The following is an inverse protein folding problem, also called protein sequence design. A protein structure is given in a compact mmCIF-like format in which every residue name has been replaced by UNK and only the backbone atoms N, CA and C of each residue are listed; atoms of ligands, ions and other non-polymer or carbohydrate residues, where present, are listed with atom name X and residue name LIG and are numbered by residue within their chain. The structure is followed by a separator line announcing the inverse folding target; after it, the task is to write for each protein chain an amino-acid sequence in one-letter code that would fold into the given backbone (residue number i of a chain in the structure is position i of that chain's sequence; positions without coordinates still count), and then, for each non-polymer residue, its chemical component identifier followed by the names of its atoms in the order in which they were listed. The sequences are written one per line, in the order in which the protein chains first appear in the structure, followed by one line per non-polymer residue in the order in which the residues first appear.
data_IF_983082000666
#
_entry.id   IF_983082000666
#
_cell.length_a   1.000
_cell.length_b   1.000
_cell.length_c   1.000
_cell.angle_alpha   90.00
_cell.angle_beta   90.00
_cell.angle_gamma   90.00
#
_symmetry.space_group_name_H-M   'P 1'
#
loop_
_entity.id
_entity.type
_entity.pdbx_description
1 polymer ?
#
# COMPACT_ATOMS: atom_id res chain seq x y z
N UNK A 1 -8.87 32.81 15.55
CA UNK A 1 -9.19 32.41 15.71
C UNK A 1 -10.71 31.90 14.98
N UNK A 2 -9.98 30.52 14.65
CA UNK A 2 -11.28 29.17 14.25
C UNK A 2 -10.53 28.39 13.49
N UNK A 3 -10.31 27.19 14.12
CA UNK A 3 -9.73 25.86 13.94
C UNK A 3 -9.57 25.82 12.21
N UNK A 4 -8.28 25.40 12.39
CA UNK A 4 -7.73 24.02 11.12
C UNK A 4 -7.47 23.37 11.98
N UNK A 5 -9.11 22.28 11.41
CA UNK A 5 -8.78 21.30 11.63
C UNK A 5 -8.01 20.07 11.52
N UNK A 6 -7.57 19.78 12.78
CA UNK A 6 -6.28 18.42 12.49
C UNK A 6 -6.64 17.50 12.06
N UNK A 7 -7.76 17.09 10.91
CA UNK A 7 -7.63 16.31 10.36
C UNK A 7 -7.08 16.35 8.42
N UNK A 8 -7.55 17.38 8.12
CA UNK A 8 -6.43 17.71 7.17
C UNK A 8 -4.92 17.34 7.13
N UNK A 9 -4.27 17.63 8.23
CA UNK A 9 -3.12 17.35 8.06
C UNK A 9 -2.69 15.86 7.85
N UNK A 10 -3.45 14.92 8.60
CA UNK A 10 -3.82 13.49 8.26
C UNK A 10 -3.97 12.89 6.94
N UNK A 11 -4.78 13.94 6.38
CA UNK A 11 -4.51 13.61 4.72
C UNK A 11 -3.21 14.11 4.23
N UNK A 12 -2.68 14.95 4.57
CA UNK A 12 -0.95 15.14 4.18
C UNK A 12 -0.33 14.30 4.55
N UNK A 13 -0.13 13.70 6.10
CA UNK A 13 0.66 12.65 6.38
C UNK A 13 0.84 11.17 5.44
N UNK A 14 1.60 11.66 4.46
CA UNK A 14 1.69 10.44 3.46
C UNK A 14 2.58 9.80 3.89
N UNK A 15 2.51 8.37 4.27
CA UNK A 15 3.64 7.41 4.47
C UNK A 15 4.03 6.71 3.71
N UNK A 16 4.75 7.56 2.50
CA UNK A 16 4.69 6.98 1.08
C UNK A 16 6.28 7.75 1.13
N UNK A 17 7.29 6.64 1.19
CA UNK A 17 8.83 7.11 1.48
C UNK A 17 9.38 6.54 -0.39
N UNK A 18 9.96 6.87 -0.97
CA UNK A 18 10.54 6.72 -2.21
C UNK A 18 11.88 5.54 -1.68
N UNK A 19 12.49 4.62 -2.10
CA UNK A 19 12.96 3.61 -2.37
C UNK A 19 13.74 3.62 -3.46
N UNK A 20 15.02 3.22 -3.05
CA UNK A 20 15.81 3.05 -4.75
C UNK A 20 14.93 2.09 -6.02
N UNK A 21 15.54 2.25 -7.44
CA UNK A 21 15.14 1.92 -8.18
C UNK A 21 13.22 2.45 -8.80
N UNK A 22 13.08 3.24 -8.30
CA UNK A 22 11.43 3.44 -8.52
C UNK A 22 9.96 3.25 -7.88
N UNK A 23 10.50 2.33 -6.58
CA UNK A 23 9.60 1.71 -5.32
C UNK A 23 9.23 2.57 -4.47
N UNK A 24 7.94 2.20 -3.74
CA UNK A 24 7.34 2.99 -2.63
C UNK A 24 7.85 2.29 -1.37
N UNK A 25 7.11 2.69 -0.54
CA UNK A 25 6.91 2.06 1.08
C UNK A 25 5.83 2.98 1.60
N UNK A 26 4.60 2.31 1.63
CA UNK A 26 3.70 2.75 2.74
C UNK A 26 2.59 2.12 3.31
N UNK A 27 2.36 2.93 4.29
CA UNK A 27 1.24 2.20 4.81
C UNK A 27 -0.09 2.07 4.34
N UNK A 28 -1.05 1.06 4.65
CA UNK A 28 -2.38 0.65 3.72
C UNK A 28 -3.20 2.13 3.21
N UNK A 29 -3.00 2.57 1.90
CA UNK A 29 -3.32 3.73 1.33
C UNK A 29 -4.95 3.80 1.27
N UNK A 30 -5.58 4.97 1.32
CA UNK A 30 -6.63 5.45 1.14
C UNK A 30 -7.17 5.33 -0.69
N UNK A 31 -8.15 4.58 -0.88
CA UNK A 31 -8.79 4.84 -2.48
C UNK A 31 -8.14 6.09 -3.12
N UNK A 32 -8.29 7.81 -2.31
CA UNK A 32 -7.74 8.62 -2.76
C UNK A 32 -6.53 9.17 -3.21
N UNK A 33 -5.14 8.67 -1.98
CA UNK A 33 -4.25 8.07 -2.22
C UNK A 33 -3.68 7.32 -3.12
N UNK A 34 -4.85 6.33 -3.22
CA UNK A 34 -4.12 5.20 -4.70
C UNK A 34 -3.92 6.12 -5.90
N UNK A 35 -5.42 6.86 -6.22
CA UNK A 35 -5.51 8.14 -7.45
C UNK A 35 -4.49 8.67 -7.41
N UNK A 36 -3.96 9.23 -6.42
CA UNK A 36 -2.59 10.30 -6.12
C UNK A 36 -2.02 9.70 -6.67
N UNK A 37 -1.44 8.71 -5.97
CA UNK A 37 -0.21 7.86 -6.29
C UNK A 37 0.11 7.84 -7.78
N UNK A 38 -1.01 7.00 -8.17
CA UNK A 38 -1.13 6.54 -9.65
C UNK A 38 -0.71 7.83 -10.33
N UNK A 39 -1.30 8.95 -10.32
CA UNK A 39 -1.52 10.24 -10.97
C UNK A 39 0.00 10.73 -11.09
N UNK A 40 0.74 11.15 -9.67
CA UNK A 40 1.95 11.55 -9.41
C UNK A 40 3.26 10.76 -10.04
N UNK A 41 3.54 9.46 -9.54
CA UNK A 41 4.23 8.43 -9.66
C UNK A 41 4.21 7.43 -10.74
N UNK A 42 2.71 7.51 -11.58
CA UNK A 42 2.59 6.49 -12.62
C UNK A 42 2.96 5.00 -11.67
N UNK A 43 2.44 4.89 -10.61
CA UNK A 43 1.81 3.58 -9.91
C UNK A 43 1.37 2.60 -10.87
N UNK A 44 1.43 1.42 -11.05
CA UNK A 44 0.82 -0.08 -11.87
C UNK A 44 0.97 -1.14 -10.88
N UNK A 45 1.70 -0.89 -10.11
CA UNK A 45 1.46 -2.22 -8.79
C UNK A 45 1.40 -1.74 -7.73
N UNK A 46 0.53 -2.30 -6.68
CA UNK A 46 0.57 -2.10 -5.41
C UNK A 46 0.76 -3.44 -4.53
N UNK A 47 1.77 -3.47 -3.98
CA UNK A 47 2.51 -5.12 -3.47
C UNK A 47 1.48 -4.83 -1.32
N UNK A 48 0.69 -5.94 -1.43
CA UNK A 48 -0.37 -5.89 0.05
C UNK A 48 0.18 -6.51 0.57
N UNK A 49 1.44 -6.35 1.82
CA UNK A 49 2.40 -7.43 2.12
C UNK A 49 1.28 -7.62 3.93
N UNK A 50 -0.12 -7.06 3.82
CA UNK A 50 -1.52 -7.77 5.13
C UNK A 50 -1.93 -8.72 4.63
N UNK A 51 -1.70 -9.26 2.95
CA UNK A 51 -2.58 -9.94 2.42
C UNK A 51 -4.05 -9.77 2.24
N UNK A 52 -4.70 -10.47 1.15
CA UNK A 52 -5.86 -10.04 1.47
C UNK A 52 -6.82 -10.79 2.64
N UNK A 53 -8.19 -9.85 2.68
CA UNK A 53 -8.88 -10.40 4.08
C UNK A 53 -10.25 -10.00 3.95
N UNK A 54 -11.17 -9.85 4.45
CA UNK A 54 -13.01 -9.47 4.19
C UNK A 54 -13.22 -8.66 5.06
N UNK A 55 -12.76 -7.26 4.94
CA UNK A 55 -12.34 -6.11 5.47
C UNK A 55 -12.88 -4.97 4.66
N UNK A 56 -13.44 -4.10 4.69
CA UNK A 56 -14.44 -2.86 4.17
C UNK A 56 -12.78 -2.45 3.43
N UNK A 57 -11.95 -2.07 4.06
CA UNK A 57 -10.50 -1.21 3.92
C UNK A 57 -10.07 -2.12 2.40
N UNK A 58 -9.99 -3.53 2.85
CA UNK A 58 -9.38 -4.09 1.81
C UNK A 58 -10.34 -3.95 0.22
N UNK A 59 -11.66 -4.09 0.46
CA UNK A 59 -12.32 -4.44 -0.91
C UNK A 59 -12.39 -3.11 -1.48
N UNK A 60 -12.17 -1.93 -0.98
CA UNK A 60 -12.65 -0.07 -0.80
C UNK A 60 -10.77 -0.05 -2.03
N UNK A 61 -9.67 -1.21 -1.55
CA UNK A 61 -8.60 -0.84 -2.29
C UNK A 61 -8.17 -1.65 -3.21
N UNK A 62 -8.53 -2.73 -3.38
CA UNK A 62 -9.09 -3.75 -4.50
C UNK A 62 -9.96 -3.08 -5.47
N UNK A 63 -11.01 -2.71 -4.77
CA UNK A 63 -11.89 -1.79 -6.39
C UNK A 63 -11.47 -0.65 -7.14
N UNK A 64 -10.50 0.20 -5.98
CA UNK A 64 -9.50 1.52 -6.46
C UNK A 64 -8.26 0.91 -7.44
N UNK A 65 -7.99 0.00 -6.68
CA UNK A 65 -6.95 -0.47 -8.18
C UNK A 65 -7.00 -1.44 -9.72
N UNK A 66 -8.18 -2.14 -9.05
CA UNK A 66 -9.24 -2.61 -10.52
C UNK A 66 -9.66 -1.35 -11.34
N UNK A 67 -9.96 -0.01 -10.83
CA UNK A 67 -10.64 1.14 -11.67
C UNK A 67 -9.90 1.51 -12.18
N UNK A 68 -8.74 1.76 -11.42
CA UNK A 68 -7.09 2.20 -11.95
C UNK A 68 -5.99 1.97 -12.69
N UNK A 69 -6.55 0.19 -13.35
CA UNK A 69 -5.56 -0.71 -13.80
C UNK A 69 -4.32 -1.06 -12.95
N UNK A 70 -4.26 -0.80 -12.04
CA UNK A 70 -3.11 -1.23 -11.09
C UNK A 70 -3.48 -2.78 -10.83
N UNK A 71 -2.38 -3.22 -10.94
CA UNK A 71 -2.03 -4.58 -10.27
C UNK A 71 -1.83 -5.14 -8.94
N UNK A 72 -3.00 -5.26 -8.42
CA UNK A 72 -3.09 -5.75 -6.38
C UNK A 72 -2.15 -6.98 -6.55
N UNK A 73 -0.69 -6.78 -5.69
CA UNK A 73 -0.46 -8.45 -5.15
C UNK A 73 -0.70 -8.76 -3.79
N UNK A 74 -1.48 -9.34 -3.54
CA UNK A 74 -1.62 -9.88 -1.83
C UNK A 74 -0.01 -10.83 -1.75
N UNK A 75 0.42 -10.84 -0.85
CA UNK A 75 1.43 -11.14 -0.25
C UNK A 75 1.15 -12.14 0.75
N UNK A 76 1.43 -13.08 0.99
CA UNK A 76 0.62 -13.98 2.42
C UNK A 76 1.98 -14.20 3.30
N UNK A 77 1.70 -14.35 4.57
CA UNK A 77 2.99 -14.46 5.21
C UNK A 77 3.89 -13.66 6.12
N UNK A 78 3.38 -12.17 5.65
CA UNK A 78 3.93 -10.99 6.96
C UNK A 78 3.29 -10.72 8.17
N UNK A 79 3.71 -11.44 9.67
CA UNK A 79 3.28 -11.30 10.59
C UNK A 79 3.31 -10.44 11.31
N UNK A 80 2.78 -9.09 12.16
CA UNK A 80 2.76 -8.14 12.93
C UNK A 80 3.74 -8.43 13.77
N UNK A 81 3.92 -9.73 14.28
CA UNK A 81 4.46 -10.20 15.94
C UNK A 81 4.97 -11.15 15.93
N UNK A 82 5.30 -11.79 14.58
CA UNK A 82 6.35 -12.93 14.25
C UNK A 82 7.08 -12.64 13.36
N UNK A 83 8.54 -12.98 13.15
CA UNK A 83 9.94 -13.10 12.55
C UNK A 83 9.05 -14.09 11.05
N UNK A 84 9.10 -13.89 9.90
CA UNK A 84 8.82 -14.63 9.01
C UNK A 84 9.69 -15.62 9.10
N UNK A 85 9.28 -17.08 8.91
CA UNK A 85 10.00 -18.20 8.01
C UNK A 85 10.78 -17.42 6.99
N UNK A 86 11.68 -18.56 6.98
CA UNK A 86 12.80 -18.63 5.96
C UNK A 86 12.29 -18.67 4.46
N UNK A 87 11.28 -19.16 4.38
CA UNK A 87 10.52 -19.58 3.07
C UNK A 87 9.65 -18.27 2.83
N UNK A 88 8.96 -17.40 3.47
CA UNK A 88 8.46 -16.69 3.22
C UNK A 88 9.59 -15.74 2.82
N UNK A 89 10.29 -15.52 2.87
CA UNK A 89 11.85 -14.31 2.98
C UNK A 89 12.42 -14.84 1.40
N UNK A 90 12.56 -16.07 0.57
CA UNK A 90 12.60 -16.10 -0.40
C UNK A 90 11.53 -16.02 -1.52
N UNK A 91 10.50 -16.27 -1.02
CA UNK A 91 9.09 -15.49 -1.76
C UNK A 91 8.68 -14.17 -1.61
N UNK A 92 9.11 -13.65 -0.65
CA UNK A 92 9.44 -12.15 -0.93
C UNK A 92 10.37 -11.79 -1.91
N UNK A 93 12.05 -12.18 -2.08
CA UNK A 93 12.73 -12.24 -2.63
C UNK A 93 11.97 -12.58 -4.32
N UNK A 94 11.50 -13.64 -4.56
CA UNK A 94 11.39 -13.88 -5.88
C UNK A 94 10.38 -12.75 -6.36
N UNK A 95 9.73 -12.18 -5.60
CA UNK A 95 8.56 -10.77 -6.04
C UNK A 95 9.36 -9.27 -6.63
N UNK A 96 10.18 -9.30 -5.87
CA UNK A 96 11.33 -8.05 -6.40
C UNK A 96 12.50 -8.55 -7.54
N UNK A 97 12.99 -9.62 -7.38
CA UNK A 97 13.72 -10.15 -8.49
C UNK A 97 13.54 -10.35 -9.95
#
# INVERSE_FOLDING_TARGET
MIFVDHGIFRVFYNNLHALPGGLYRSSQPSPGQIRKYQRQYGIKTIINLRGADDTRRYALEAEACRSLGITLIDFKGIMSRSAPYAEVIQDAQALFG
#
